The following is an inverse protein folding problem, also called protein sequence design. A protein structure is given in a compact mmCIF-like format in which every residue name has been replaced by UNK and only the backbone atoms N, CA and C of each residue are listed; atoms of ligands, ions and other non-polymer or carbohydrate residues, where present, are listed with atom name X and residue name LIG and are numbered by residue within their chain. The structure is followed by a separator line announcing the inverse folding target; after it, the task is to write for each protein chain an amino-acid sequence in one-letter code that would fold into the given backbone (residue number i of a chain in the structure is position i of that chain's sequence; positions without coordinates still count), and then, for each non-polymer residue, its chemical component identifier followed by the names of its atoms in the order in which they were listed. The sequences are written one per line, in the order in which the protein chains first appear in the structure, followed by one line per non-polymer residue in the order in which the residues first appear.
data_IF_194484194123
#
_entry.id   IF_194484194123
#
_cell.length_a   1.000
_cell.length_b   1.000
_cell.length_c   1.000
_cell.angle_alpha   90.00
_cell.angle_beta   90.00
_cell.angle_gamma   90.00
#
_symmetry.space_group_name_H-M   'P 1'
#
loop_
_entity.id
_entity.type
_entity.pdbx_description
1 polymer ?
#
# COMPACT_ATOMS: atom_id res chain seq x y z
N UNK A 1 -46.99 -5.26 -22.20
CA UNK A 1 -45.94 -5.29 -22.49
C UNK A 1 -45.48 -3.46 -22.81
N UNK A 2 -44.62 -3.19 -21.53
CA UNK A 2 -44.66 -1.84 -21.71
C UNK A 2 -43.28 -1.26 -21.91
N UNK A 3 -43.37 -1.02 -23.37
CA UNK A 3 -42.27 -0.56 -24.05
C UNK A 3 -42.07 0.87 -23.30
N UNK A 4 -40.90 0.65 -22.88
CA UNK A 4 -40.17 2.32 -22.19
C UNK A 4 -40.36 3.02 -23.43
N UNK A 5 -41.00 4.06 -23.24
CA UNK A 5 -40.73 5.43 -24.55
C UNK A 5 -39.24 6.23 -24.44
N UNK A 6 -38.99 6.17 -25.58
CA UNK A 6 -37.87 6.89 -26.03
C UNK A 6 -37.90 7.88 -25.30
N UNK A 7 -38.52 8.98 -24.43
CA UNK A 7 -38.07 10.05 -23.30
C UNK A 7 -37.81 9.25 -21.84
N UNK A 8 -38.34 8.46 -21.79
CA UNK A 8 -37.82 7.45 -20.43
C UNK A 8 -36.67 6.87 -20.85
N UNK A 9 -36.31 6.43 -21.67
CA UNK A 9 -35.12 5.78 -22.06
C UNK A 9 -33.99 6.99 -21.85
N UNK A 10 -34.01 8.28 -22.59
CA UNK A 10 -33.68 9.35 -22.61
C UNK A 10 -33.06 9.93 -21.08
N UNK A 11 -34.21 10.28 -20.43
CA UNK A 11 -33.78 10.39 -18.96
C UNK A 11 -33.12 9.40 -17.98
N UNK A 12 -33.23 8.42 -18.43
CA UNK A 12 -32.55 7.78 -17.30
C UNK A 12 -30.73 7.47 -17.64
N UNK A 13 -30.35 7.68 -18.89
CA UNK A 13 -29.27 7.93 -19.31
C UNK A 13 -28.65 9.13 -18.83
N UNK A 14 -29.00 10.08 -18.89
CA UNK A 14 -28.76 11.72 -18.69
C UNK A 14 -28.59 11.18 -16.54
N UNK A 15 -29.72 10.49 -16.22
CA UNK A 15 -29.17 10.25 -14.51
C UNK A 15 -28.23 9.43 -14.65
N UNK A 16 -27.87 8.50 -15.11
CA UNK A 16 -26.61 7.42 -15.33
C UNK A 16 -25.40 8.60 -15.25
N UNK A 17 -25.35 9.48 -16.31
CA UNK A 17 -24.13 10.28 -16.85
C UNK A 17 -23.91 11.00 -15.36
N UNK A 18 -25.01 11.87 -15.41
CA UNK A 18 -24.92 12.50 -13.59
C UNK A 18 -24.19 12.24 -12.11
N UNK A 19 -24.87 10.84 -12.71
CA UNK A 19 -24.56 9.99 -11.32
C UNK A 19 -22.83 9.78 -11.39
N UNK A 20 -22.03 9.44 -12.67
CA UNK A 20 -21.25 8.94 -12.97
C UNK A 20 -19.97 10.34 -12.76
N UNK A 21 -20.60 11.49 -12.90
CA UNK A 21 -19.75 12.46 -13.22
C UNK A 21 -19.25 12.79 -12.11
N UNK A 22 -20.36 12.34 -11.00
CA UNK A 22 -20.37 13.41 -9.56
C UNK A 22 -19.86 12.08 -8.80
N UNK A 23 -19.99 10.85 -9.12
CA UNK A 23 -18.44 9.78 -8.34
C UNK A 23 -17.37 10.25 -8.98
N UNK A 24 -16.74 10.65 -10.43
CA UNK A 24 -15.93 10.93 -11.05
C UNK A 24 -15.43 12.23 -10.22
N UNK A 25 -16.42 12.88 -9.64
CA UNK A 25 -15.39 14.48 -9.07
C UNK A 25 -15.26 14.01 -7.81
N UNK A 26 -15.99 12.87 -7.09
CA UNK A 26 -15.92 12.75 -5.89
C UNK A 26 -14.43 11.85 -5.27
N UNK A 27 -14.17 11.15 -6.54
CA UNK A 27 -12.69 10.67 -6.40
C UNK A 27 -11.99 11.33 -7.01
N UNK A 28 -11.99 12.59 -7.51
CA UNK A 28 -10.58 13.43 -7.60
C UNK A 28 -10.40 14.15 -6.17
N UNK A 29 -11.47 14.59 -5.55
CA UNK A 29 -11.61 15.01 -4.32
C UNK A 29 -10.94 13.98 -3.47
N UNK A 30 -10.37 13.30 -4.07
CA UNK A 30 -10.08 11.73 -2.78
C UNK A 30 -10.76 11.68 -1.83
N UNK A 31 -12.19 11.40 -2.11
CA UNK A 31 -13.24 11.15 -1.29
C UNK A 31 -13.18 9.46 -1.26
N UNK A 32 -13.23 9.08 -2.73
CA UNK A 32 -13.06 7.13 -2.52
C UNK A 32 -11.96 7.34 -3.40
N UNK A 33 -11.65 5.50 -2.54
CA UNK A 33 -10.69 4.92 -3.94
C UNK A 33 -11.17 3.47 -4.23
N UNK A 34 -10.97 2.95 -5.77
CA UNK A 34 -11.37 1.71 -6.05
C UNK A 34 -10.85 0.83 -4.57
N UNK A 35 -11.74 -0.14 -4.04
CA UNK A 35 -11.27 -1.58 -3.32
C UNK A 35 -10.02 -1.88 -3.77
N UNK A 36 -9.77 -2.03 -4.87
CA UNK A 36 -8.68 -3.06 -5.70
C UNK A 36 -7.42 -2.16 -5.51
N UNK A 37 -7.34 -0.89 -5.31
CA UNK A 37 -6.27 -0.26 -5.65
C UNK A 37 -5.76 -0.12 -4.44
N UNK A 38 -6.83 -0.14 -2.96
CA UNK A 38 -6.47 -0.22 -1.71
C UNK A 38 -5.57 -1.65 -1.41
N UNK A 39 -5.92 -2.58 -1.92
CA UNK A 39 -5.77 -4.26 -1.49
C UNK A 39 -4.82 -4.22 -1.87
N UNK A 40 -4.31 -4.05 -3.43
CA UNK A 40 -2.97 -4.05 -4.10
C UNK A 40 -2.06 -3.18 -3.13
N UNK A 41 -2.18 -2.24 -3.15
CA UNK A 41 -1.39 -1.43 -2.00
C UNK A 41 -0.95 -1.81 -0.78
N UNK A 42 -2.19 -2.86 0.09
CA UNK A 42 -1.73 -2.99 1.32
C UNK A 42 -0.91 -4.47 1.00
N UNK A 43 -1.00 -5.28 0.26
CA UNK A 43 -0.34 -6.31 -0.02
C UNK A 43 1.29 -6.19 -0.51
N UNK A 44 1.35 -5.03 -1.17
CA UNK A 44 2.48 -4.64 -1.98
C UNK A 44 3.33 -3.73 -0.52
N UNK A 45 2.74 -3.36 0.29
CA UNK A 45 3.24 -2.59 1.68
C UNK A 45 3.89 -4.33 2.26
N UNK A 46 2.96 -4.86 2.36
CA UNK A 46 3.28 -6.38 3.25
C UNK A 46 4.46 -7.02 2.99
N UNK A 47 4.56 -7.05 1.18
CA UNK A 47 5.70 -7.82 0.43
C UNK A 47 6.83 -7.22 1.44
N UNK A 48 7.03 -5.69 0.78
CA UNK A 48 7.78 -4.23 0.93
C UNK A 48 8.82 -4.89 2.49
N UNK A 49 7.54 -4.95 3.66
CA UNK A 49 8.07 -5.25 4.83
C UNK A 49 8.81 -6.69 4.87
N UNK A 50 7.97 -7.72 4.79
CA UNK A 50 8.53 -9.06 4.48
C UNK A 50 10.05 -8.95 4.15
N UNK A 51 10.03 -8.76 2.95
CA UNK A 51 11.38 -8.41 1.88
C UNK A 51 12.79 -7.77 3.06
N UNK A 52 12.23 -6.50 3.66
CA UNK A 52 13.08 -5.83 4.29
C UNK A 52 13.75 -6.65 5.34
N UNK A 53 12.82 -7.44 5.82
CA UNK A 53 13.34 -8.13 7.12
C UNK A 53 13.98 -9.65 7.04
N UNK A 54 13.58 -9.47 5.79
CA UNK A 54 14.21 -11.51 5.83
C UNK A 54 15.33 -11.56 5.39
N UNK A 55 15.88 -10.73 4.96
CA UNK A 55 17.38 -10.47 4.77
C UNK A 55 18.23 -10.22 6.23
N UNK A 56 17.68 -9.64 7.09
CA UNK A 56 18.64 -9.00 8.34
C UNK A 56 19.31 -10.36 8.82
N UNK A 57 18.90 -11.60 9.53
CA UNK A 57 19.85 -12.79 9.67
C UNK A 57 20.72 -13.24 9.11
N UNK A 58 20.63 -12.93 7.62
CA UNK A 58 21.87 -13.37 6.54
C UNK A 58 22.89 -12.19 6.22
N UNK A 59 22.65 -10.86 6.63
CA UNK A 59 23.91 -9.92 6.99
C UNK A 59 24.62 -10.29 8.07
N UNK A 60 23.90 -10.46 9.07
CA UNK A 60 24.81 -10.20 10.54
C UNK A 60 24.60 -11.74 11.27
N UNK A 61 24.95 -12.41 10.41
CA UNK A 61 24.76 -13.80 11.29
C UNK A 61 26.60 -14.17 11.36
N UNK A 62 27.47 -13.82 10.80
CA UNK A 62 28.77 -13.67 10.58
C UNK A 62 29.29 -13.05 11.94
N UNK A 63 28.72 -11.50 11.60
CA UNK A 63 29.36 -10.87 12.68
C UNK A 63 28.70 -11.56 14.23
N UNK A 64 27.43 -11.52 14.77
CA UNK A 64 26.91 -12.08 16.03
C UNK A 64 27.82 -13.59 15.99
N UNK A 65 27.71 -14.38 15.41
CA UNK A 65 28.52 -15.35 15.41
C UNK A 65 30.14 -15.37 16.18
N UNK A 66 31.16 -14.24 15.59
CA UNK A 66 31.97 -13.94 16.17
C UNK A 66 32.08 -12.86 17.42
N UNK A 67 30.77 -12.71 17.27
CA UNK A 67 30.99 -11.55 18.81
C UNK A 67 30.69 -12.53 20.61
N UNK A 68 31.30 -12.25 21.33
CA UNK A 68 31.36 -12.85 22.39
C UNK A 68 30.61 -12.66 23.48
N UNK A 69 30.52 -10.98 23.45
CA UNK A 69 29.71 -10.58 24.21
C UNK A 69 27.94 -10.18 23.84
N UNK A 70 27.45 -11.01 24.92
CA UNK A 70 25.96 -10.54 24.63
C UNK A 70 25.30 -8.98 24.35
N UNK A 71 25.90 -8.36 25.34
CA UNK A 71 25.56 -6.92 25.03
C UNK A 71 25.81 -6.73 23.66
N UNK A 72 26.99 -6.67 23.21
CA UNK A 72 27.33 -6.28 21.74
C UNK A 72 26.76 -7.06 20.82
N UNK A 73 26.33 -8.14 21.14
CA UNK A 73 25.32 -8.99 20.02
C UNK A 73 23.99 -8.64 19.90
N UNK A 74 23.08 -7.92 21.39
CA UNK A 74 22.17 -7.21 21.66
C UNK A 74 22.23 -5.98 20.30
N UNK A 75 23.03 -5.11 20.27
CA UNK A 75 23.01 -4.41 20.05
C UNK A 75 23.32 -3.92 18.47
N UNK A 76 24.14 -5.58 17.74
CA UNK A 76 24.16 -5.42 16.39
C UNK A 76 22.77 -5.78 15.85
N UNK A 77 22.02 -6.46 16.37
CA UNK A 77 20.74 -6.72 16.31
C UNK A 77 19.91 -5.56 16.34
N UNK A 78 19.51 -5.11 17.27
CA UNK A 78 18.57 -4.08 17.66
C UNK A 78 18.81 -2.68 16.48
N UNK A 79 20.42 -2.68 15.88
CA UNK A 79 21.05 -1.70 15.06
C UNK A 79 20.26 -1.73 13.69
N UNK A 80 20.50 -3.52 13.73
CA UNK A 80 19.74 -3.77 11.83
C UNK A 80 18.39 -3.53 11.54
N UNK A 81 17.53 -3.89 12.97
CA UNK A 81 16.20 -3.76 13.03
C UNK A 81 15.73 -2.37 13.11
N UNK A 82 16.08 -1.14 13.52
CA UNK A 82 16.02 -0.25 13.68
C UNK A 82 16.26 0.61 11.80
N UNK A 83 17.45 -0.21 11.70
CA UNK A 83 17.57 0.17 10.31
C UNK A 83 16.81 -0.20 8.99
N UNK A 84 16.15 -1.69 9.39
CA UNK A 84 15.54 -2.43 8.47
C UNK A 84 14.14 -1.51 8.44
N UNK A 85 13.35 -1.11 10.00
CA UNK A 85 12.64 -0.05 9.78
C UNK A 85 12.32 1.25 9.66
N UNK A 86 13.57 2.04 9.40
CA UNK A 86 13.78 3.30 8.95
C UNK A 86 13.37 2.72 7.36
N UNK A 87 14.59 1.98 6.79
CA UNK A 87 14.29 1.64 5.09
C UNK A 87 12.56 1.20 4.22
N UNK A 88 12.12 0.12 5.49
CA UNK A 88 10.57 0.25 5.47
C UNK A 88 10.29 1.65 5.23
N UNK A 89 10.21 2.48 6.45
CA UNK A 89 9.19 4.13 6.42
C UNK A 89 9.43 4.87 4.68
N UNK A 90 10.72 4.39 4.40
CA UNK A 90 11.27 5.19 2.95
C UNK A 90 11.03 4.38 2.32
N UNK A 91 10.46 3.34 1.66
CA UNK A 91 10.13 2.68 0.82
C UNK A 91 8.79 2.61 0.88
N UNK A 92 7.95 2.94 1.80
CA UNK A 92 6.42 2.83 1.88
C UNK A 92 6.38 4.12 1.50
N UNK A 93 6.66 5.24 1.76
CA UNK A 93 6.36 6.83 1.47
C UNK A 93 6.61 6.79 0.20
N UNK A 94 7.70 6.28 -0.40
CA UNK A 94 7.80 5.71 -1.73
C UNK A 94 6.77 5.17 -2.98
N UNK A 95 5.92 4.47 -2.29
CA UNK A 95 4.46 3.56 -2.52
C UNK A 95 3.75 4.98 -2.40
N UNK A 96 3.48 5.46 -1.69
CA UNK A 96 2.46 6.69 -1.29
C UNK A 96 2.68 7.76 -2.41
N UNK A 97 3.79 7.86 -2.47
CA UNK A 97 3.87 9.14 -3.41
C UNK A 97 3.84 8.42 -5.38
N UNK A 98 3.85 7.58 -5.50
CA UNK A 98 3.58 6.71 -6.56
C UNK A 98 2.18 6.65 -7.40
N UNK A 99 1.41 7.56 -7.16
CA UNK A 99 -0.14 6.99 -7.07
C UNK A 99 -0.78 8.06 -8.81
#
# INVERSE_FOLDING_TARGET
GGGKTFVGARAEVEKYKAAELRLKHEINKGLWLKKTVVVDKAFRAARLMRDTFQNIPARISALVAAESDQAQCYQIVNNEIKEGLTEFVRQLKGLAKGG
#
